data_IF_553450006588
#
_entry.id   IF_553450006588
#
_cell.length_a   1.000
_cell.length_b   1.000
_cell.length_c   1.000
_cell.angle_alpha   90.00
_cell.angle_beta   90.00
_cell.angle_gamma   90.00
#
_symmetry.space_group_name_H-M   'P 1'
#
loop_
_entity.id
_entity.type
_entity.pdbx_description
1 polymer ?
#
# COMPACT_ATOMS: atom_id res chain seq x y z
N UNK A 1 32.20 -13.21 -6.48
CA UNK A 1 31.08 -11.72 -6.96
C UNK A 1 29.79 -11.50 -5.12
N UNK A 2 30.19 -10.60 -4.46
CA UNK A 2 29.72 -10.13 -3.72
C UNK A 2 28.01 -9.65 -3.50
N UNK A 3 27.38 -10.86 -2.69
CA UNK A 3 26.05 -10.57 -2.15
C UNK A 3 25.71 -9.63 -1.16
N UNK A 4 25.19 -8.06 -2.24
CA UNK A 4 25.04 -7.01 -1.30
C UNK A 4 23.32 -7.05 -0.46
N UNK A 5 23.41 -7.42 0.63
CA UNK A 5 22.07 -7.57 1.72
C UNK A 5 20.97 -6.19 1.52
N UNK A 6 20.32 -6.84 1.55
CA UNK A 6 18.71 -5.30 0.74
C UNK A 6 18.99 -4.23 1.97
N UNK A 7 19.46 -2.75 1.49
CA UNK A 7 20.04 -1.60 2.31
C UNK A 7 18.92 -1.14 2.71
N UNK A 8 17.46 -2.11 3.19
CA UNK A 8 16.25 -1.53 3.07
C UNK A 8 15.37 -1.40 4.87
N UNK A 9 15.82 -3.06 5.61
CA UNK A 9 15.44 -2.48 7.13
C UNK A 9 15.83 -1.32 7.95
N UNK A 10 17.54 -1.43 7.58
CA UNK A 10 18.41 -0.66 8.82
C UNK A 10 17.98 0.80 8.73
N UNK A 11 17.62 1.45 7.79
CA UNK A 11 16.63 2.43 7.14
C UNK A 11 15.67 2.96 8.23
N UNK A 12 14.62 1.79 8.78
CA UNK A 12 13.56 1.86 9.55
C UNK A 12 13.61 1.56 10.60
N UNK A 13 14.60 0.71 11.35
CA UNK A 13 14.94 0.97 12.49
C UNK A 13 15.66 2.24 12.80
N UNK A 14 16.72 2.39 11.81
CA UNK A 14 17.32 3.91 12.53
C UNK A 14 16.08 5.28 12.72
N UNK A 15 15.61 5.01 12.29
CA UNK A 15 14.68 5.89 12.19
C UNK A 15 13.50 5.89 13.45
N UNK A 16 12.96 4.57 13.72
CA UNK A 16 12.39 3.98 14.57
C UNK A 16 12.81 4.57 16.52
N UNK A 17 14.66 4.27 16.29
CA UNK A 17 15.11 4.24 17.23
C UNK A 17 15.55 5.78 17.54
N UNK A 18 15.57 6.43 16.44
CA UNK A 18 15.73 8.25 16.55
C UNK A 18 14.39 8.99 16.96
N UNK A 19 13.57 8.71 16.52
CA UNK A 19 12.41 9.14 17.16
C UNK A 19 11.25 8.92 18.07
N UNK A 20 12.19 7.38 18.54
CA UNK A 20 11.79 7.29 20.24
C UNK A 20 12.94 8.11 20.96
N UNK A 21 14.19 8.53 20.79
CA UNK A 21 14.55 9.13 21.50
C UNK A 21 14.60 10.62 21.61
N UNK A 22 13.90 10.96 20.63
CA UNK A 22 13.38 11.85 20.57
C UNK A 22 12.12 12.22 21.78
N UNK A 23 11.31 11.43 21.36
CA UNK A 23 10.14 11.33 22.29
C UNK A 23 10.54 10.98 23.99
N UNK A 24 11.38 10.20 23.96
CA UNK A 24 11.72 10.03 25.69
C UNK A 24 12.55 11.35 25.88
N UNK A 25 13.44 11.93 25.43
CA UNK A 25 14.00 13.25 25.87
C UNK A 25 13.48 14.52 25.56
N UNK A 26 12.54 14.66 25.31
CA UNK A 26 11.42 15.83 25.06
C UNK A 26 10.30 15.56 26.24
N UNK A 27 9.98 14.57 26.37
CA UNK A 27 9.34 13.48 27.67
C UNK A 27 10.08 13.75 28.79
N UNK A 28 10.96 13.85 28.88
CA UNK A 28 12.11 14.28 29.93
C UNK A 28 12.35 15.28 30.30
N UNK A 29 12.81 16.37 29.14
CA UNK A 29 13.04 17.62 29.32
C UNK A 29 11.48 18.53 29.97
N UNK A 30 10.21 18.27 29.14
CA UNK A 30 8.79 18.78 29.81
C UNK A 30 8.59 18.42 31.06
N UNK A 31 8.62 17.33 31.55
CA UNK A 31 8.64 17.31 32.75
C UNK A 31 10.41 17.72 33.96
N UNK A 32 10.67 17.83 33.66
CA UNK A 32 11.98 18.55 34.15
C UNK A 32 12.16 19.42 35.14
N UNK A 33 11.20 20.75 34.85
CA UNK A 33 10.61 21.64 35.74
C UNK A 33 9.65 20.30 37.17
N UNK A 34 9.18 19.53 36.69
CA UNK A 34 8.49 18.79 38.19
C UNK A 34 9.39 17.72 39.32
N UNK A 35 10.92 17.58 38.30
CA UNK A 35 11.56 16.56 38.87
C UNK A 35 12.13 16.81 40.36
N UNK A 36 12.51 16.51 41.73
CA UNK A 36 12.85 17.01 42.55
C UNK A 36 13.92 17.61 42.30
N UNK A 37 14.71 18.40 43.25
CA UNK A 37 16.00 18.93 42.67
C UNK A 37 17.42 18.35 43.03
N UNK A 38 17.29 16.98 43.90
CA UNK A 38 18.40 16.18 43.91
C UNK A 38 18.23 15.45 42.32
N UNK A 39 17.71 15.24 42.04
CA UNK A 39 17.04 14.51 40.72
C UNK A 39 17.70 15.72 39.62
N UNK A 40 17.66 16.82 39.43
CA UNK A 40 17.79 18.13 38.10
C UNK A 40 19.57 17.87 38.17
N UNK A 41 19.92 17.87 36.80
CA UNK A 41 21.32 18.23 36.02
C UNK A 41 21.80 19.26 36.42
N UNK A 42 22.69 19.94 36.51
CA UNK A 42 22.90 21.46 36.43
C UNK A 42 22.82 22.04 35.01
N UNK A 43 21.11 22.28 34.30
CA UNK A 43 21.79 22.57 32.73
C UNK A 43 21.49 23.90 32.77
N UNK A 44 22.42 24.68 31.69
CA UNK A 44 22.39 26.19 31.54
C UNK A 44 21.12 26.76 31.83
N UNK A 45 20.82 28.05 31.78
CA UNK A 45 19.43 28.45 32.40
C UNK A 45 18.62 28.84 31.20
N UNK A 46 19.20 28.96 30.19
CA UNK A 46 18.66 29.08 28.64
C UNK A 46 17.49 28.24 28.48
N UNK A 47 18.12 26.43 28.56
CA UNK A 47 17.70 25.75 28.34
C UNK A 47 16.34 25.00 29.44
N UNK A 48 16.54 25.33 30.72
CA UNK A 48 15.80 25.29 31.34
C UNK A 48 14.44 26.03 31.51
N UNK A 49 14.44 27.56 31.10
CA UNK A 49 13.80 28.40 30.64
C UNK A 49 12.67 27.75 29.44
N UNK A 50 13.47 27.62 28.49
CA UNK A 50 12.86 26.98 27.26
C UNK A 50 12.39 25.67 27.51
N UNK A 51 12.54 24.77 28.38
CA UNK A 51 12.36 23.17 28.69
C UNK A 51 11.10 22.38 28.65
N UNK A 52 9.72 23.25 28.54
CA UNK A 52 8.56 22.86 28.56
C UNK A 52 8.42 23.05 26.73
N UNK A 53 8.62 24.27 26.05
CA UNK A 53 8.52 24.23 24.73
C UNK A 53 9.11 23.48 24.01
N UNK A 54 10.33 23.38 24.27
CA UNK A 54 11.45 22.83 23.39
C UNK A 54 11.08 21.23 23.36
N UNK A 55 10.76 20.40 24.87
CA UNK A 55 10.69 19.13 25.13
C UNK A 55 9.14 18.83 24.50
N UNK A 56 8.43 19.84 24.03
CA UNK A 56 6.67 19.70 23.56
C UNK A 56 7.27 19.46 21.97
N UNK A 57 7.74 20.38 21.57
CA UNK A 57 9.04 20.07 19.71
C UNK A 57 9.02 18.76 19.72
N UNK A 58 10.19 18.61 20.56
CA UNK A 58 10.81 17.63 20.08
C UNK A 58 9.91 16.37 19.93
N UNK A 59 9.01 16.21 20.86
CA UNK A 59 8.29 15.22 21.54
C UNK A 59 7.05 15.26 20.13
N UNK A 60 6.55 15.97 19.56
CA UNK A 60 5.93 16.13 18.48
C UNK A 60 6.62 15.56 17.29
N UNK A 61 7.92 16.47 17.17
CA UNK A 61 8.57 15.75 15.83
C UNK A 61 9.19 14.35 15.81
N UNK A 62 9.32 13.96 17.04
CA UNK A 62 9.39 12.68 17.44
C UNK A 62 8.21 11.85 16.49
N UNK A 63 7.20 12.26 17.68
CA UNK A 63 5.59 11.45 16.82
C UNK A 63 5.80 11.63 15.65
N UNK A 64 5.74 12.92 14.58
CA UNK A 64 5.98 12.64 13.51
C UNK A 64 6.61 12.12 12.46
N UNK A 65 7.95 11.93 12.94
CA UNK A 65 8.92 10.76 12.58
C UNK A 65 8.34 9.48 12.96
N UNK A 66 7.77 9.38 13.72
CA UNK A 66 7.15 8.25 14.06
C UNK A 66 5.99 7.34 13.20
N UNK A 67 5.13 8.43 12.61
CA UNK A 67 3.86 8.80 11.73
C UNK A 67 4.58 7.78 10.51
N UNK A 68 4.62 6.73 10.68
CA UNK A 68 4.78 5.49 8.97
C UNK A 68 3.62 6.53 7.87
N UNK A 69 4.16 6.92 7.53
CA UNK A 69 3.56 7.33 5.93
C UNK A 69 2.68 6.47 5.67
N UNK A 70 1.17 6.67 5.70
CA UNK A 70 0.17 5.56 5.56
C UNK A 70 0.19 4.21 4.97
N UNK A 71 1.12 2.87 5.41
CA UNK A 71 1.22 2.27 5.16
C UNK A 71 0.03 1.56 4.51
N UNK A 72 -0.28 1.68 3.60
CA UNK A 72 -1.51 0.85 2.91
C UNK A 72 -1.34 -0.82 3.89
N UNK A 73 -2.81 -1.07 3.90
CA UNK A 73 -3.58 -2.04 4.34
C UNK A 73 -2.97 -3.51 3.12
N UNK A 74 -1.90 -3.47 3.43
CA UNK A 74 -1.18 -4.85 2.93
C UNK A 74 -1.79 -6.58 3.35
N UNK A 75 -2.65 -6.21 3.95
CA UNK A 75 -3.59 -7.46 4.62
C UNK A 75 -5.30 -7.64 4.23
N UNK A 76 -5.25 -8.51 2.98
CA UNK A 76 -6.56 -8.70 2.50
C UNK A 76 -6.44 -9.32 0.73
N UNK A 77 -5.01 -8.98 0.17
CA UNK A 77 -4.71 -9.79 -1.21
C UNK A 77 -4.16 -10.89 -1.11
N UNK A 78 -3.95 -11.62 0.17
CA UNK A 78 -3.35 -13.15 -0.37
C UNK A 78 -4.11 -13.88 -1.01
N UNK A 79 -5.59 -14.15 -0.99
CA UNK A 79 -5.89 -14.99 -2.16
C UNK A 79 -5.86 -14.58 -3.73
N UNK A 80 -6.07 -13.16 -4.03
CA UNK A 80 -5.79 -12.46 -5.25
C UNK A 80 -4.19 -12.93 -5.66
N UNK A 81 -3.30 -12.59 -5.01
CA UNK A 81 -1.72 -13.00 -5.14
C UNK A 81 -1.25 -14.67 -5.56
N UNK A 82 -2.01 -15.49 -4.24
CA UNK A 82 -1.81 -16.90 -4.89
C UNK A 82 -2.24 -17.25 -5.93
N UNK A 83 -3.49 -17.18 -6.75
CA UNK A 83 -4.18 -17.45 -7.80
C UNK A 83 -2.93 -16.76 -9.03
N UNK A 84 -2.25 -15.35 -8.81
CA UNK A 84 -1.68 -15.24 -9.72
C UNK A 84 -0.18 -15.61 -9.67
N UNK A 85 -0.01 -16.08 -8.84
CA UNK A 85 1.56 -16.66 -8.57
C UNK A 85 1.85 -18.11 -9.01
N UNK A 86 0.33 -19.02 -8.50
CA UNK A 86 -0.10 -20.07 -9.34
C UNK A 86 0.25 -20.51 -10.51
N UNK A 87 -0.57 -19.30 -11.37
CA UNK A 87 -0.50 -19.36 -12.71
C UNK A 87 0.74 -18.90 -12.85
N UNK A 88 1.45 -18.10 -12.33
CA UNK A 88 3.14 -18.20 -13.30
C UNK A 88 3.42 -16.34 -13.27
N UNK A 89 2.43 -15.82 -13.01
CA UNK A 89 3.00 -13.67 -12.87
C UNK A 89 3.64 -13.59 -11.96
N UNK A 90 4.90 -12.71 -12.92
CA UNK A 90 5.44 -11.94 -12.20
C UNK A 90 4.90 -10.80 -11.50
N UNK A 91 5.17 -10.69 -10.14
CA UNK A 91 4.31 -9.54 -8.89
C UNK A 91 5.72 -8.39 -8.77
N UNK A 92 5.13 -7.40 -9.55
CA UNK A 92 5.88 -5.88 -9.35
C UNK A 92 5.20 -5.26 -8.21
N UNK A 93 5.81 -4.89 -7.46
CA UNK A 93 4.92 -3.69 -6.51
C UNK A 93 5.07 -2.62 -6.75
N UNK A 94 3.87 -1.68 -6.89
CA UNK A 94 4.01 -0.59 -7.37
C UNK A 94 3.67 0.65 -6.66
N UNK A 95 3.71 2.26 -6.44
CA UNK A 95 3.41 3.02 -5.63
C UNK A 95 1.26 2.24 -5.69
N UNK A 96 1.19 2.49 -4.62
CA UNK A 96 -0.40 2.26 -4.12
C UNK A 96 -0.87 0.99 -3.99
N UNK A 97 -0.12 0.13 -5.12
CA UNK A 97 -0.37 -1.31 -5.09
C UNK A 97 0.44 -2.42 -5.35
N UNK A 98 -0.27 -3.41 -6.31
CA UNK A 98 0.84 -4.35 -6.94
C UNK A 98 0.46 -4.06 -7.87
N UNK A 99 1.31 -4.68 -9.48
CA UNK A 99 0.88 -5.06 -10.66
C UNK A 99 1.21 -6.51 -10.83
N UNK A 100 0.96 -7.09 -11.93
CA UNK A 100 1.16 -8.73 -11.91
C UNK A 100 1.22 -8.96 -13.58
N UNK A 101 2.04 -8.97 -14.60
CA UNK A 101 2.23 -9.42 -15.88
C UNK A 101 2.79 -10.80 -15.54
N UNK A 102 2.01 -11.41 -16.65
CA UNK A 102 1.88 -12.85 -16.93
C UNK A 102 1.05 -13.14 -18.29
N UNK A 103 0.72 -14.56 -18.18
CA UNK A 103 -0.05 -14.84 -19.48
C UNK A 103 -0.84 -15.94 -18.78
N UNK A 104 -2.16 -15.74 -19.44
CA UNK A 104 -3.63 -16.46 -18.61
C UNK A 104 -4.06 -17.44 -19.67
N UNK A 105 -4.12 -18.72 -19.41
CA UNK A 105 -4.55 -19.68 -20.90
C UNK A 105 -4.08 -19.09 -22.34
N UNK A 106 -2.64 -18.83 -22.26
CA UNK A 106 -1.93 -18.08 -23.16
C UNK A 106 -2.25 -16.55 -23.85
N UNK A 107 -3.11 -15.97 -23.16
CA UNK A 107 -3.54 -14.59 -23.20
C UNK A 107 -2.37 -13.60 -22.53
N UNK A 108 -1.53 -13.15 -22.93
CA UNK A 108 -0.65 -11.81 -21.72
C UNK A 108 -2.06 -10.69 -21.75
N UNK A 109 -1.35 -10.83 -20.01
CA UNK A 109 -2.46 -9.88 -19.68
C UNK A 109 -2.00 -9.40 -18.78
N UNK A 110 -1.93 -8.15 -18.38
CA UNK A 110 -1.80 -7.35 -16.67
C UNK A 110 -2.88 -7.02 -15.77
N UNK A 111 -2.49 -7.69 -14.45
CA UNK A 111 -3.72 -7.62 -13.57
C UNK A 111 -2.73 -6.58 -12.76
N UNK A 112 -3.49 -5.81 -12.07
CA UNK A 112 -3.21 -4.51 -11.27
C UNK A 112 -4.26 -4.15 -9.98
N UNK A 113 -3.97 -3.60 -8.82
CA UNK A 113 -4.82 -3.24 -7.96
C UNK A 113 -4.72 -1.92 -8.39
N UNK A 114 -6.09 -1.28 -8.55
CA UNK A 114 -6.06 0.50 -9.02
C UNK A 114 -6.80 1.18 -7.64
N UNK A 115 -6.49 2.10 -6.94
CA UNK A 115 -7.35 2.81 -5.94
C UNK A 115 -7.27 4.18 -6.47
N UNK A 116 -8.37 4.90 -6.31
CA UNK A 116 -8.77 6.59 -6.45
C UNK A 116 -9.85 6.30 -7.84
N UNK A 117 -9.47 7.18 -8.88
CA UNK A 117 -10.76 7.09 -10.00
C UNK A 117 -11.57 6.36 -10.59
N UNK A 118 -11.16 4.88 -10.27
CA UNK A 118 -11.30 4.05 -11.28
C UNK A 118 -12.07 2.97 -10.46
N UNK A 119 -11.60 3.10 -8.99
CA UNK A 119 -12.27 2.55 -8.04
C UNK A 119 -13.62 3.19 -7.83
N UNK A 120 -13.31 4.48 -7.28
CA UNK A 120 -14.89 5.35 -6.65
C UNK A 120 -15.60 5.37 -8.29
N UNK A 121 -15.76 4.76 -9.11
CA UNK A 121 -17.16 4.64 -10.35
C UNK A 121 -17.61 3.59 -9.26
N UNK A 122 -16.94 2.52 -8.45
CA UNK A 122 -17.68 1.96 -8.17
C UNK A 122 -18.30 1.82 -6.67
N UNK A 123 -18.24 2.70 -6.12
CA UNK A 123 -18.36 2.88 -4.52
C UNK A 123 -17.40 2.33 -3.73
N UNK A 124 -16.07 1.91 -4.44
CA UNK A 124 -15.11 0.90 -3.63
C UNK A 124 -13.72 1.96 -3.50
N UNK A 125 -12.90 1.65 -2.30
CA UNK A 125 -11.59 2.02 -1.78
C UNK A 125 -10.64 1.62 -2.99
N UNK A 126 -11.14 0.40 -3.60
CA UNK A 126 -10.14 -0.03 -4.47
C UNK A 126 -10.80 -0.88 -5.28
N UNK A 127 -10.59 -1.28 -6.45
CA UNK A 127 -10.48 -2.72 -7.53
C UNK A 127 -9.57 -3.26 -8.04
N UNK A 128 -9.75 -4.32 -8.81
CA UNK A 128 -8.70 -5.11 -9.10
C UNK A 128 -9.18 -4.48 -11.10
N UNK A 129 -7.77 -4.35 -11.76
CA UNK A 129 -7.40 -3.58 -12.81
C UNK A 129 -6.97 -5.00 -14.28
N UNK A 130 -8.12 -4.99 -15.04
CA UNK A 130 -7.13 -6.26 -15.85
C UNK A 130 -7.10 -5.39 -17.31
N UNK A 131 -5.93 -5.51 -17.98
CA UNK A 131 -5.66 -5.19 -19.19
C UNK A 131 -5.39 -6.37 -19.90
N UNK A 132 -6.01 -6.34 -21.34
CA UNK A 132 -6.20 -7.35 -22.25
C UNK A 132 -6.09 -6.88 -23.16
N UNK A 133 -5.19 -7.51 -24.14
CA UNK A 133 -4.37 -7.23 -25.60
C UNK A 133 -6.36 -7.66 -26.88
N UNK A 134 -6.68 -6.76 -27.64
CA UNK A 134 -7.47 -6.12 -28.51
C UNK A 134 -8.78 -5.61 -28.20
N UNK A 135 -10.21 -5.89 -28.83
CA UNK A 135 -11.12 -5.19 -28.21
C UNK A 135 -12.11 -6.16 -27.26
N UNK A 136 -13.06 -5.47 -26.82
CA UNK A 136 -14.09 -6.45 -26.04
C UNK A 136 -15.47 -6.63 -26.92
N UNK A 137 -15.39 -8.14 -26.38
CA UNK A 137 -16.50 -9.01 -27.03
C UNK A 137 -17.79 -8.37 -26.42
N UNK A 138 -18.56 -8.83 -27.33
CA UNK A 138 -19.81 -8.76 -27.35
C UNK A 138 -21.13 -10.23 -27.28
N UNK A 139 -21.24 -10.64 -26.89
CA UNK A 139 -22.21 -9.96 -25.40
C UNK A 139 -21.21 -9.65 -24.10
N UNK A 140 -21.46 -8.52 -23.62
CA UNK A 140 -20.18 -8.54 -22.19
C UNK A 140 -20.59 -9.35 -21.18
N UNK A 141 -19.57 -9.94 -20.39
CA UNK A 141 -20.00 -11.02 -19.21
C UNK A 141 -20.01 -11.06 -17.95
N UNK A 142 -20.14 -9.58 -17.65
CA UNK A 142 -19.95 -8.81 -16.32
C UNK A 142 -21.01 -8.00 -16.38
N UNK A 143 -22.21 -7.90 -14.67
CA UNK A 143 -22.66 -7.22 -14.38
C UNK A 143 -22.14 -5.85 -14.47
N UNK A 144 -22.53 -4.73 -14.66
CA UNK A 144 -22.21 -3.17 -14.34
C UNK A 144 -21.21 -2.65 -13.00
N UNK A 145 -22.32 -3.57 -11.78
CA UNK A 145 -21.62 -3.82 -10.36
C UNK A 145 -20.14 -4.60 -10.06
N UNK A 146 -20.08 -5.76 -10.91
CA UNK A 146 -18.74 -6.56 -11.20
C UNK A 146 -17.98 -6.20 -12.15
N UNK A 147 -18.11 -5.62 -13.23
CA UNK A 147 -17.06 -5.37 -13.74
C UNK A 147 -17.25 -4.42 -15.33
N UNK A 148 -16.32 -3.13 -15.07
CA UNK A 148 -16.51 -2.37 -16.99
C UNK A 148 -15.98 -2.16 -17.72
N UNK A 149 -15.38 -1.71 -18.31
CA UNK A 149 -14.45 -1.51 -19.63
C UNK A 149 -14.41 0.12 -18.85
N UNK A 150 -12.92 0.42 -18.77
CA UNK A 150 -12.44 1.88 -17.85
C UNK A 150 -11.84 2.82 -18.93
N UNK A 151 -11.35 1.80 -19.83
CA UNK A 151 -10.54 2.46 -21.04
C UNK A 151 -10.01 1.17 -22.00
N UNK A 152 -10.45 2.06 -23.12
CA UNK A 152 -10.37 1.05 -24.33
C UNK A 152 -9.01 2.17 -25.17
N UNK A 153 -7.82 1.22 -25.83
CA UNK A 153 -6.97 1.20 -27.01
C UNK A 153 -7.17 0.72 -28.07
N UNK A 154 -6.07 1.30 -29.30
CA UNK A 154 -6.20 0.63 -30.25
C UNK A 154 -6.29 -0.99 -30.71
N UNK A 155 -5.69 -1.23 -29.37
CA UNK A 155 -4.70 -2.51 -29.01
C UNK A 155 -5.12 -3.41 -27.87
N UNK A 156 -5.68 -2.63 -27.47
CA UNK A 156 -6.13 -3.40 -25.54
C UNK A 156 -7.09 -2.45 -24.60
N UNK A 157 -8.11 -3.01 -23.94
CA UNK A 157 -9.05 -2.64 -23.50
C UNK A 157 -8.99 -3.11 -21.74
N UNK A 158 -9.23 -2.35 -20.78
CA UNK A 158 -9.12 -2.46 -19.28
C UNK A 158 -10.42 -2.76 -18.45
N UNK A 159 -9.98 -3.17 -17.95
CA UNK A 159 -11.34 -4.01 -16.93
C UNK A 159 -11.29 -3.92 -15.68
N UNK A 160 -11.89 -2.81 -15.55
CA UNK A 160 -12.21 -3.00 -13.54
C UNK A 160 -13.06 -3.87 -12.71
N UNK A 161 -12.36 -4.81 -12.68
CA UNK A 161 -13.78 -6.18 -11.56
C UNK A 161 -13.30 -5.44 -10.17
N UNK A 162 -14.92 -4.93 -10.12
CA UNK A 162 -14.94 -4.62 -8.51
C UNK A 162 -15.46 -5.53 -7.47
N UNK A 163 -15.94 -7.05 -8.17
CA UNK A 163 -16.36 -7.71 -7.45
C UNK A 163 -15.25 -8.22 -6.41
N UNK A 164 -14.09 -8.61 -6.95
CA UNK A 164 -12.77 -8.95 -6.50
C UNK A 164 -12.35 -7.94 -5.19
N UNK A 165 -12.82 -6.51 -4.96
CA UNK A 165 -12.54 -5.91 -3.92
C UNK A 165 -13.13 -6.49 -2.74
N UNK A 166 -14.01 -7.38 -3.07
CA UNK A 166 -14.75 -8.05 -1.35
C UNK A 166 -14.05 -9.02 -1.12
N UNK A 167 -13.86 -9.23 0.31
CA UNK A 167 -12.74 -10.41 0.48
C UNK A 167 -13.80 -11.88 0.56
N UNK A 168 -14.48 -11.79 0.24
CA UNK A 168 -15.57 -13.03 -0.05
C UNK A 168 -15.24 -13.62 -1.31
N UNK A 169 -15.10 -12.61 -2.60
CA UNK A 169 -14.99 -12.83 -3.90
C UNK A 169 -13.67 -13.11 -4.41
N UNK A 170 -12.52 -12.82 -3.66
CA UNK A 170 -11.29 -12.53 -3.57
C UNK A 170 -10.60 -13.92 -4.08
N UNK A 171 -10.73 -14.82 -4.40
CA UNK A 171 -10.57 -16.35 -4.87
C UNK A 171 -11.56 -16.41 -5.97
N UNK A 172 -12.06 -15.90 -6.23
CA UNK A 172 -12.85 -16.01 -7.73
C UNK A 172 -11.72 -15.50 -9.31
N UNK A 173 -11.09 -14.32 -8.53
CA UNK A 173 -10.10 -14.09 -9.77
C UNK A 173 -9.95 -15.18 -10.52
N UNK A 174 -9.11 -16.71 -10.85
CA UNK A 174 -9.33 -17.44 -12.44
C UNK A 174 -10.35 -16.95 -12.78
N UNK A 175 -12.08 -17.69 -12.02
CA UNK A 175 -13.02 -18.17 -12.64
C UNK A 175 -13.29 -16.64 -13.63
N UNK A 176 -13.50 -15.55 -13.17
CA UNK A 176 -13.35 -13.91 -13.89
C UNK A 176 -12.04 -13.63 -14.71
N UNK A 177 -11.22 -14.08 -14.89
CA UNK A 177 -10.24 -14.44 -15.89
C UNK A 177 -10.87 -15.27 -17.05
N UNK A 178 -11.10 -16.50 -16.59
CA UNK A 178 -11.80 -17.58 -17.35
C UNK A 178 -13.12 -16.80 -18.32
N UNK A 179 -13.67 -15.92 -17.25
CA UNK A 179 -15.27 -15.68 -17.83
C UNK A 179 -15.13 -14.35 -18.88
N UNK A 180 -14.03 -13.51 -18.57
CA UNK A 180 -13.35 -12.61 -19.81
C UNK A 180 -12.96 -12.83 -20.73
N UNK A 181 -11.73 -14.20 -20.67
CA UNK A 181 -11.20 -14.29 -21.64
C UNK A 181 -11.86 -15.54 -22.62
N UNK A 182 -12.84 -16.42 -22.19
CA UNK A 182 -13.83 -17.30 -22.71
C UNK A 182 -14.91 -17.02 -23.75
N UNK A 183 -14.99 -15.33 -24.01
CA UNK A 183 -15.88 -14.68 -24.93
C UNK A 183 -14.76 -14.67 -26.33
N UNK A 184 -13.80 -15.30 -26.36
CA UNK A 184 -12.80 -14.91 -27.44
C UNK A 184 -12.73 -16.46 -28.21
N UNK A 185 -13.79 -16.81 -28.95
CA UNK A 185 -13.87 -17.77 -30.14
C UNK A 185 -14.32 -16.89 -31.23
#
# INVERSE_FOLDING_TARGET
MADSPPAVPTVGIVRTLIALGLIIVGAWLAAYAWLPAIAQLPLPSVITAWGIPLGVVLAVVGLLLLRRAPQKPAFGDGPLLSTLKEAGFKINPIPNGWQADGAWKGVVLKVRKSIGHEAGRFGRPWTIVVTVPGQPAEPWPFLPEEGLIVEQRDNSFTVAMADLSRPERMHRLGERLNHLLGQRH
#
